data_IF_037509205521
#
_entry.id   IF_037509205521
#
_cell.length_a   1.000
_cell.length_b   1.000
_cell.length_c   1.000
_cell.angle_alpha   90.00
_cell.angle_beta   90.00
_cell.angle_gamma   90.00
#
_symmetry.space_group_name_H-M   'P 1'
#
loop_
_entity.id
_entity.type
_entity.pdbx_description
1 polymer ?
#
# COMPACT_ATOMS: atom_id res chain seq x y z
N UNK A 1 8.12 2.12 -27.43
CA UNK A 1 7.96 0.50 -27.04
C UNK A 1 7.82 0.08 -25.32
N UNK A 2 6.84 -0.88 -24.79
CA UNK A 2 7.26 -0.86 -23.47
C UNK A 2 8.46 -1.49 -23.32
N UNK A 3 9.03 -1.11 -21.58
CA UNK A 3 9.86 -1.86 -21.45
C UNK A 3 9.78 -3.07 -21.17
N UNK A 4 10.91 -4.04 -21.76
CA UNK A 4 11.29 -5.28 -20.95
C UNK A 4 11.02 -5.49 -19.60
N UNK A 5 10.38 -5.86 -18.81
CA UNK A 5 10.03 -6.32 -17.36
C UNK A 5 10.49 -7.74 -16.95
N UNK A 6 10.64 -7.84 -15.71
CA UNK A 6 11.34 -9.05 -15.56
C UNK A 6 10.86 -9.22 -13.88
N UNK A 7 10.80 -10.44 -13.30
CA UNK A 7 10.36 -11.17 -12.13
C UNK A 7 11.27 -11.26 -10.72
N UNK A 8 11.03 -11.92 -9.92
CA UNK A 8 12.06 -11.81 -9.08
C UNK A 8 12.70 -13.10 -9.37
N UNK A 9 11.85 -14.21 -10.33
CA UNK A 9 12.65 -15.02 -10.69
C UNK A 9 14.39 -15.25 -11.76
N UNK A 10 14.01 -14.00 -12.26
CA UNK A 10 14.77 -13.62 -13.18
C UNK A 10 15.87 -13.23 -12.57
N UNK A 11 16.33 -12.92 -11.06
CA UNK A 11 17.38 -12.51 -10.11
C UNK A 11 17.59 -13.81 -8.95
N UNK A 12 16.90 -14.84 -9.51
CA UNK A 12 17.28 -15.79 -7.63
C UNK A 12 16.84 -15.23 -6.83
N UNK A 13 14.99 -14.48 -6.62
CA UNK A 13 14.84 -13.91 -5.84
C UNK A 13 13.51 -15.20 -5.39
N UNK A 14 13.83 -15.33 -4.52
CA UNK A 14 12.19 -15.98 -3.76
C UNK A 14 10.92 -15.34 -3.69
N UNK A 15 9.73 -15.30 -4.21
CA UNK A 15 8.49 -15.13 -4.25
C UNK A 15 8.01 -15.20 -2.60
N UNK A 16 8.04 -14.00 -1.26
CA UNK A 16 7.15 -14.61 -0.33
C UNK A 16 5.92 -14.41 -0.35
N UNK A 17 5.19 -15.52 -0.24
CA UNK A 17 3.62 -15.61 0.46
C UNK A 17 3.13 -15.86 1.69
N UNK A 18 2.28 -14.74 1.83
CA UNK A 18 1.52 -14.75 3.10
C UNK A 18 1.22 -16.28 3.67
N UNK A 19 1.27 -16.59 5.25
CA UNK A 19 0.34 -17.77 5.61
C UNK A 19 -0.91 -17.61 5.90
N UNK A 20 -1.64 -16.21 5.40
CA UNK A 20 -2.72 -15.70 5.73
C UNK A 20 -3.60 -15.69 4.54
N UNK A 21 -4.94 -16.06 4.49
CA UNK A 21 -5.94 -15.58 3.39
C UNK A 21 -7.08 -15.06 4.28
N UNK A 22 -6.84 -13.62 4.61
CA UNK A 22 -7.94 -12.89 5.28
C UNK A 22 -9.49 -13.36 4.55
N UNK A 23 -9.58 -12.89 3.63
CA UNK A 23 -10.80 -13.06 2.86
C UNK A 23 -11.38 -14.75 2.63
N UNK A 24 -10.65 -15.65 2.78
CA UNK A 24 -10.79 -16.66 2.58
C UNK A 24 -11.21 -17.06 0.92
N UNK A 25 -10.09 -16.31 0.22
CA UNK A 25 -10.60 -16.74 -1.39
C UNK A 25 -9.55 -17.86 -1.94
N UNK A 26 -8.63 -18.19 -1.46
CA UNK A 26 -7.69 -18.85 -1.99
C UNK A 26 -6.49 -18.59 -2.53
N UNK A 27 -6.36 -16.88 -2.51
CA UNK A 27 -5.03 -16.21 -2.61
C UNK A 27 -4.40 -15.56 -1.30
N UNK A 28 -3.19 -15.78 -1.17
CA UNK A 28 -2.59 -15.25 0.17
C UNK A 28 -2.53 -13.73 -0.21
N UNK A 29 -2.90 -12.93 1.13
CA UNK A 29 -2.76 -11.37 1.68
C UNK A 29 -1.82 -10.87 0.90
N UNK A 30 -0.59 -11.12 0.97
CA UNK A 30 0.43 -10.20 -0.56
C UNK A 30 0.04 -10.22 -1.61
N UNK A 31 -0.06 -11.44 -2.26
CA UNK A 31 -0.63 -11.46 -3.53
C UNK A 31 -2.13 -10.56 -4.00
N UNK A 32 -2.81 -10.74 -3.00
CA UNK A 32 -4.10 -9.70 -2.92
C UNK A 32 -4.26 -8.86 -2.47
N UNK A 33 -3.01 -7.95 -2.07
CA UNK A 33 -3.14 -6.31 -1.83
C UNK A 33 -2.17 -6.11 -2.63
N UNK A 34 -1.29 -7.33 -3.63
CA UNK A 34 -0.71 -6.99 -5.09
C UNK A 34 -2.08 -6.61 -6.28
N UNK A 35 -2.28 -7.42 -6.39
CA UNK A 35 -3.77 -7.55 -7.19
C UNK A 35 -4.84 -6.63 -7.26
N UNK A 36 -5.31 -6.05 -6.03
CA UNK A 36 -6.15 -4.92 -5.80
C UNK A 36 -4.95 -3.78 -6.09
N UNK A 37 -3.95 -3.23 -5.64
CA UNK A 37 -3.27 -1.90 -6.12
C UNK A 37 -3.45 -2.01 -7.82
N UNK A 38 -2.59 -3.51 -8.33
CA UNK A 38 -3.13 -3.72 -9.79
C UNK A 38 -4.52 -3.77 -10.23
N UNK A 39 -5.45 -3.93 -10.06
CA UNK A 39 -6.88 -3.68 -10.07
C UNK A 39 -7.19 -2.15 -10.43
N UNK A 40 -6.73 -1.12 -9.30
CA UNK A 40 -6.92 0.16 -9.23
C UNK A 40 -5.87 1.28 -10.01
N UNK A 41 -4.78 0.38 -10.56
CA UNK A 41 -3.64 1.05 -11.49
C UNK A 41 -4.56 0.91 -12.81
N UNK A 42 -5.16 -0.12 -13.35
CA UNK A 42 -5.67 -0.94 -14.85
C UNK A 42 -7.14 0.24 -15.04
N UNK A 43 -8.07 0.69 -13.32
CA UNK A 43 -9.10 1.76 -13.50
C UNK A 43 -8.44 2.82 -13.90
N UNK A 44 -7.48 2.98 -13.69
CA UNK A 44 -6.53 4.56 -14.37
C UNK A 44 -7.16 5.61 -13.02
N UNK A 45 -7.71 5.70 -12.33
CA UNK A 45 -8.83 6.93 -11.54
C UNK A 45 -7.94 8.18 -11.82
N UNK A 46 -8.87 9.47 -12.19
CA UNK A 46 -8.27 10.53 -11.97
C UNK A 46 -7.88 10.92 -10.97
N UNK A 47 -6.40 11.70 -10.81
CA UNK A 47 -6.18 12.00 -9.68
C UNK A 47 -7.17 13.30 -9.20
N UNK A 48 -7.93 13.37 -8.14
CA UNK A 48 -8.62 14.17 -7.06
C UNK A 48 -8.89 13.58 -5.89
N UNK A 49 -8.14 14.59 -4.86
CA UNK A 49 -8.64 14.32 -3.36
C UNK A 49 -9.59 14.65 -3.06
N UNK A 50 -10.86 15.11 -3.37
CA UNK A 50 -11.83 15.82 -2.73
C UNK A 50 -12.66 14.79 -1.78
N UNK A 51 -12.83 15.59 -0.74
CA UNK A 51 -13.39 15.04 0.41
C UNK A 51 -14.74 14.24 0.00
N UNK A 52 -14.97 12.99 0.60
CA UNK A 52 -16.34 11.98 0.24
C UNK A 52 -16.78 11.71 1.51
N UNK A 53 -17.99 11.48 1.47
CA UNK A 53 -18.71 11.61 2.72
C UNK A 53 -18.70 10.37 3.57
N UNK A 54 -18.91 9.58 2.98
CA UNK A 54 -18.12 7.82 2.62
C UNK A 54 -17.31 7.21 2.92
N UNK A 55 -16.16 8.65 2.62
CA UNK A 55 -15.00 8.29 2.79
C UNK A 55 -14.26 7.44 1.70
N UNK A 56 -14.99 7.19 0.45
CA UNK A 56 -14.60 6.00 -0.32
C UNK A 56 -15.04 6.92 -1.52
N UNK A 57 -14.15 7.49 -2.38
CA UNK A 57 -13.82 7.78 -3.97
C UNK A 57 -14.27 6.42 -5.07
N UNK A 58 -15.50 6.87 -5.63
CA UNK A 58 -15.98 6.75 -7.27
C UNK A 58 -14.41 5.79 -8.18
N UNK A 59 -14.84 4.30 -8.55
CA UNK A 59 -13.78 4.31 -8.77
C UNK A 59 -13.04 5.05 -9.89
N UNK A 60 -13.70 6.08 -10.63
CA UNK A 60 -12.63 6.65 -12.03
C UNK A 60 -11.60 7.66 -10.73
N UNK A 61 -11.93 7.80 -9.74
CA UNK A 61 -11.54 8.82 -9.05
C UNK A 61 -10.50 9.01 -7.71
N UNK A 62 -9.17 9.27 -7.54
CA UNK A 62 -8.79 8.66 -6.35
C UNK A 62 -7.06 9.78 -6.26
N UNK A 63 -6.39 9.55 -5.22
CA UNK A 63 -5.09 9.85 -4.86
C UNK A 63 -3.90 8.61 -4.74
N UNK A 64 -2.96 8.62 -4.05
CA UNK A 64 -2.13 7.72 -3.86
C UNK A 64 -2.55 6.60 -2.77
N UNK A 65 -3.33 7.60 -1.83
CA UNK A 65 -3.75 6.51 -0.57
C UNK A 65 -5.13 5.39 -1.01
N UNK A 66 -5.81 6.18 -2.07
CA UNK A 66 -6.49 5.31 -2.58
C UNK A 66 -6.19 3.92 -3.20
N UNK A 67 -5.63 3.97 -4.06
CA UNK A 67 -4.30 2.78 -4.57
C UNK A 67 -4.38 1.61 -3.46
N UNK A 68 -3.87 2.28 -1.69
CA UNK A 68 -3.41 1.10 -1.20
C UNK A 68 -4.86 0.67 -0.27
N UNK A 69 -5.92 1.79 0.34
CA UNK A 69 -7.09 1.16 0.38
C UNK A 69 -7.78 0.53 -0.06
N UNK A 70 -7.65 0.41 -1.20
CA UNK A 70 -8.46 -0.41 -2.22
C UNK A 70 -7.70 -1.78 -2.39
N UNK A 71 -6.46 -1.78 -2.36
CA UNK A 71 -5.57 -3.30 -1.90
C UNK A 71 -5.82 -3.55 -1.09
N UNK A 72 -6.14 -3.36 -0.24
CA UNK A 72 -6.42 -3.70 1.35
C UNK A 72 -7.94 -3.96 1.22
N UNK A 73 -9.28 -3.37 0.73
CA UNK A 73 -10.25 -4.22 0.27
C UNK A 73 -10.14 -4.93 -0.54
N UNK A 74 -9.11 -5.57 -1.44
CA UNK A 74 -8.97 -6.48 -2.43
C UNK A 74 -8.87 -7.91 -1.42
N UNK A 75 -7.71 -7.76 -0.10
CA UNK A 75 -7.37 -8.96 0.61
C UNK A 75 -8.26 -8.82 1.40
N UNK A 76 -9.73 -7.87 1.57
CA UNK A 76 -10.79 -8.16 2.65
C UNK A 76 -10.63 -7.61 3.90
N UNK A 77 -9.76 -6.28 4.24
CA UNK A 77 -9.41 -5.62 5.05
C UNK A 77 -10.07 -4.32 5.20
N UNK A 78 -10.77 -3.69 5.95
CA UNK A 78 -10.86 -2.48 6.36
C UNK A 78 -10.06 -1.57 6.42
N UNK A 79 -8.97 -1.21 5.50
CA UNK A 79 -8.52 -0.22 6.02
C UNK A 79 -8.73 1.06 6.71
N UNK A 80 -10.04 1.59 6.58
CA UNK A 80 -10.47 2.98 7.34
C UNK A 80 -10.79 2.67 8.55
N UNK A 81 -11.48 1.50 9.02
CA UNK A 81 -12.13 1.25 10.42
C UNK A 81 -10.68 0.80 11.27
N UNK A 82 -10.16 0.27 9.99
CA UNK A 82 -8.49 -0.47 11.18
C UNK A 82 -8.29 0.82 12.00
N UNK A 83 -7.67 2.23 10.71
CA UNK A 83 -7.04 3.49 11.16
C UNK A 83 -7.96 4.27 11.82
N UNK A 84 -9.10 4.34 11.53
CA UNK A 84 -9.97 4.84 12.78
C UNK A 84 -9.50 3.84 14.54
N UNK A 85 -9.66 2.86 14.50
CA UNK A 85 -9.26 2.49 15.36
C UNK A 85 -8.00 2.38 15.87
N UNK A 86 -7.41 2.64 15.45
CA UNK A 86 -5.80 3.00 15.87
C UNK A 86 -5.67 4.55 16.51
N UNK A 87 -6.54 5.46 15.33
CA UNK A 87 -6.07 6.81 16.10
C UNK A 87 -7.03 6.95 17.51
N UNK A 88 -8.24 6.11 18.15
CA UNK A 88 -8.81 5.91 19.16
C UNK A 88 -7.98 5.65 19.72
N UNK A 89 -7.32 4.69 19.77
CA UNK A 89 -6.17 3.79 20.92
C UNK A 89 -5.54 4.86 20.74
N UNK A 90 -4.60 5.35 19.96
CA UNK A 90 -2.97 6.02 20.56
C UNK A 90 -3.48 7.53 20.20
N UNK A 91 -4.47 8.08 20.31
CA UNK A 91 -4.25 9.48 19.64
C UNK A 91 -2.86 10.39 19.90
N UNK A 92 -2.09 10.42 20.80
CA UNK A 92 -0.74 10.80 20.94
C UNK A 92 -0.11 10.59 20.06
N UNK A 93 -0.22 9.65 19.14
CA UNK A 93 0.62 9.17 17.74
C UNK A 93 0.40 10.05 16.82
N UNK A 94 -0.95 10.18 16.84
CA UNK A 94 -1.57 11.23 15.76
C UNK A 94 -1.72 12.52 16.62
N UNK A 95 -0.81 13.27 17.02
CA UNK A 95 -0.98 14.32 17.78
C UNK A 95 -1.32 15.90 16.88
N UNK A 96 -0.90 15.57 15.43
CA UNK A 96 -1.39 16.79 14.23
C UNK A 96 -3.00 16.69 13.87
N UNK A 97 -3.55 15.64 14.30
CA UNK A 97 -4.96 15.64 14.06
C UNK A 97 -6.06 16.19 15.25
N UNK A 98 -6.68 17.09 15.00
CA UNK A 98 -7.06 18.27 15.69
C UNK A 98 -8.23 17.71 15.76
N UNK A 99 -9.01 16.97 15.47
CA UNK A 99 -10.40 15.90 15.27
C UNK A 99 -10.28 15.18 14.41
N UNK A 100 -10.82 13.69 14.72
CA UNK A 100 -10.29 12.46 14.15
C UNK A 100 -11.63 12.64 13.01
N UNK A 101 -11.57 12.16 11.94
CA UNK A 101 -12.59 11.71 10.76
C UNK A 101 -12.06 10.47 9.88
N UNK A 102 -12.99 9.61 10.49
CA UNK A 102 -12.34 8.42 9.63
C UNK A 102 -12.77 8.20 8.14
N UNK A 103 -13.85 9.41 7.48
CA UNK A 103 -13.72 9.21 6.04
C UNK A 103 -12.65 9.73 5.40
N UNK A 104 -11.17 10.77 6.21
CA UNK A 104 -10.53 11.26 5.44
C UNK A 104 -8.87 10.61 6.13
N UNK A 105 -9.19 10.18 7.43
CA UNK A 105 -7.82 10.29 8.04
C UNK A 105 -6.94 8.58 7.78
N UNK A 106 -7.54 7.97 6.93
CA UNK A 106 -7.21 6.34 6.80
C UNK A 106 -6.52 7.07 4.69
N UNK A 107 -7.09 8.36 4.30
CA UNK A 107 -6.43 9.02 2.97
C UNK A 107 -5.36 9.72 2.83
N UNK A 108 -4.68 10.14 3.66
CA UNK A 108 -3.69 10.36 4.76
C UNK A 108 -2.57 9.53 4.55
N UNK A 109 -1.31 10.06 3.65
CA UNK A 109 -0.10 9.36 3.88
C UNK A 109 0.11 9.65 4.80
N UNK A 110 0.57 10.59 5.86
CA UNK A 110 1.18 11.00 7.17
C UNK A 110 0.20 10.16 8.12
N UNK A 111 -0.98 9.88 8.03
CA UNK A 111 -1.30 8.59 8.78
C UNK A 111 -1.06 7.25 8.66
N UNK A 112 -1.11 6.83 7.16
CA UNK A 112 -1.03 5.60 7.10
C UNK A 112 0.28 5.27 7.36
N UNK A 113 1.62 6.61 7.36
CA UNK A 113 3.01 5.89 7.81
C UNK A 113 3.00 5.71 9.48
N UNK A 114 2.88 6.51 9.84
CA UNK A 114 2.10 5.86 11.68
C UNK A 114 1.38 4.94 11.60
N UNK A 115 0.72 4.36 11.36
CA UNK A 115 -0.24 3.11 11.09
C UNK A 115 0.46 1.94 10.50
N UNK A 116 1.54 1.97 9.52
CA UNK A 116 2.06 1.08 8.94
C UNK A 116 2.78 0.65 9.60
N UNK A 117 3.88 2.12 9.87
CA UNK A 117 5.14 1.74 11.02
C UNK A 117 5.08 1.33 12.55
N UNK A 118 3.41 0.90 13.01
CA UNK A 118 3.24 0.41 14.62
C UNK A 118 2.93 -1.15 13.73
N UNK A 119 2.13 -1.00 13.25
CA UNK A 119 1.50 -2.50 13.20
C UNK A 119 1.58 -3.13 11.73
N UNK A 120 2.59 -2.97 10.93
CA UNK A 120 3.35 -3.70 10.03
C UNK A 120 4.98 -4.09 10.38
N UNK A 121 5.91 -4.73 9.30
CA UNK A 121 7.01 -5.50 9.37
C UNK A 121 7.56 -4.17 8.87
N UNK A 122 8.79 -3.52 9.06
CA UNK A 122 9.71 -2.41 9.41
C UNK A 122 10.55 -3.20 8.34
N UNK A 123 10.75 -2.58 7.11
CA UNK A 123 11.84 -3.47 6.39
C UNK A 123 12.85 -2.29 5.68
N UNK A 124 14.07 -2.90 5.09
CA UNK A 124 14.96 -2.21 4.75
C UNK A 124 14.40 -1.17 3.65
N UNK A 125 15.25 0.25 3.67
CA UNK A 125 15.00 1.37 2.49
C UNK A 125 15.84 1.22 1.45
N UNK A 126 17.02 0.41 1.49
CA UNK A 126 18.06 0.25 0.76
C UNK A 126 17.56 -1.08 -0.20
N UNK A 127 17.83 -0.04 -1.80
CA UNK A 127 17.44 -0.59 -2.49
C UNK A 127 18.07 -1.23 -3.25
N UNK A 128 19.23 -1.64 -2.91
CA UNK A 128 20.23 -2.45 -2.95
C UNK A 128 20.15 -3.97 -2.50
N UNK A 129 19.35 -4.29 -1.76
CA UNK A 129 18.88 -5.23 -1.06
C UNK A 129 17.95 -6.08 -2.08
N UNK A 130 17.66 -6.61 -2.98
CA UNK A 130 16.33 -6.45 -4.11
C UNK A 130 15.69 -7.62 -3.70
N UNK A 131 15.90 -8.48 -2.78
CA UNK A 131 15.17 -9.35 -1.60
C UNK A 131 14.24 -8.86 -0.94
N UNK A 132 14.43 -7.79 -0.16
CA UNK A 132 13.72 -7.58 0.85
C UNK A 132 12.77 -6.82 -0.07
N UNK A 133 12.49 -6.66 -0.83
CA UNK A 133 11.09 -5.95 -1.91
C UNK A 133 10.20 -6.84 -1.96
N UNK A 134 9.17 -6.88 -2.23
CA UNK A 134 8.43 -8.15 -2.09
C UNK A 134 6.99 -7.75 -2.79
N UNK A 135 6.41 -8.21 -3.51
CA UNK A 135 5.16 -7.76 -4.23
C UNK A 135 4.30 -7.79 -2.87
N UNK A 136 3.13 -6.62 -3.13
CA UNK A 136 2.39 -6.09 -1.87
C UNK A 136 2.80 -5.44 -0.99
N UNK A 137 4.43 -5.35 -1.03
CA UNK A 137 4.64 -4.77 -0.06
C UNK A 137 4.34 -2.40 0.07
N UNK A 138 4.33 -2.06 1.18
CA UNK A 138 3.90 -1.00 1.00
C UNK A 138 4.87 0.08 1.30
N UNK A 139 5.18 1.19 0.41
CA UNK A 139 6.02 2.14 -0.13
C UNK A 139 5.92 3.21 0.18
N UNK A 140 6.33 3.75 1.37
CA UNK A 140 6.49 5.86 1.67
C UNK A 140 7.34 6.77 0.72
N UNK A 141 7.23 7.89 0.25
CA UNK A 141 7.93 8.42 -0.32
C UNK A 141 8.65 10.17 -0.26
N UNK A 142 8.72 10.68 -0.38
CA UNK A 142 9.13 12.15 -0.16
C UNK A 142 8.39 13.19 1.67
N UNK A 143 8.58 12.65 2.09
CA UNK A 143 8.10 13.28 3.70
C UNK A 143 6.73 13.12 3.59
N UNK A 144 6.46 11.63 3.59
CA UNK A 144 4.36 11.78 3.41
C UNK A 144 3.42 12.48 2.52
N UNK A 145 4.10 12.47 1.37
CA UNK A 145 3.93 13.40 0.09
C UNK A 145 3.34 12.15 -0.55
N UNK A 146 3.82 11.28 -0.72
CA UNK A 146 3.64 10.19 -1.86
C UNK A 146 3.38 8.38 -0.81
N UNK A 147 3.17 7.68 -1.63
CA UNK A 147 3.02 6.15 -1.08
C UNK A 147 2.08 4.83 -2.46
N UNK A 148 2.75 4.10 -2.40
CA UNK A 148 2.47 3.10 -3.23
C UNK A 148 2.26 1.63 -2.90
N UNK A 149 2.15 0.46 -3.41
CA UNK A 149 2.27 -0.78 -3.92
C UNK A 149 3.98 -1.00 -4.14
N UNK A 150 4.24 -2.02 -4.08
CA UNK A 150 5.56 -3.12 -4.84
C UNK A 150 5.01 -4.16 -5.77
N UNK A 151 5.21 -3.62 -6.95
CA UNK A 151 4.98 -4.45 -7.81
C UNK A 151 5.65 -5.70 -7.64
N UNK A 152 5.33 -7.25 -8.56
CA UNK A 152 6.19 -7.93 -8.90
C UNK A 152 7.20 -7.93 -10.24
N UNK A 153 6.75 -6.77 -10.93
CA UNK A 153 7.18 -6.79 -11.84
C UNK A 153 9.36 -5.58 -11.33
N UNK A 154 9.67 -6.27 -11.92
CA UNK A 154 11.08 -5.53 -12.15
C UNK A 154 11.72 -5.27 -13.31
N UNK A 155 12.90 -3.95 -13.15
CA UNK A 155 13.58 -3.33 -14.08
C UNK A 155 14.54 -4.58 -14.17
N UNK A 156 15.49 -4.37 -15.41
CA UNK A 156 16.84 -4.64 -16.03
C UNK A 156 18.02 -5.20 -14.42
N UNK A 157 17.33 -4.67 -13.51
CA UNK A 157 18.41 -4.21 -12.75
C UNK A 157 17.84 -5.27 -11.29
N UNK A 158 17.01 -5.67 -11.35
CA UNK A 158 16.22 -6.05 -10.14
C UNK A 158 15.49 -5.23 -9.51
N UNK A 159 15.43 -4.36 -9.84
CA UNK A 159 14.36 -3.00 -8.55
C UNK A 159 13.01 -3.05 -9.19
N UNK A 160 12.36 -3.51 -8.25
CA UNK A 160 10.30 -3.38 -8.55
C UNK A 160 9.79 -2.02 -9.21
N UNK A 161 8.81 -2.43 -9.73
CA UNK A 161 8.15 -1.29 -10.17
C UNK A 161 6.85 -0.79 -8.70
N UNK A 162 6.96 0.62 -8.52
CA UNK A 162 5.61 0.61 -7.63
C UNK A 162 4.68 0.79 -8.71
N UNK A 163 3.40 0.22 -7.92
CA UNK A 163 1.90 0.74 -8.07
C UNK A 163 1.81 1.80 -7.69
N UNK A 164 0.96 3.06 -8.22
CA UNK A 164 0.95 4.53 -7.63
C UNK A 164 0.09 5.16 -8.37
N UNK A 165 -0.68 5.91 -7.91
CA UNK A 165 -1.41 7.26 -8.48
C UNK A 165 -1.30 8.67 -8.03
N UNK A 166 -0.19 9.56 -8.96
CA UNK A 166 0.09 10.72 -8.89
C UNK A 166 -0.38 11.44 -9.77
N UNK A 167 -1.47 10.88 -10.59
CA UNK A 167 -1.98 11.42 -11.63
C UNK A 167 -1.30 11.00 -12.93
N UNK A 168 -0.22 10.61 -13.32
CA UNK A 168 0.68 10.15 -14.17
C UNK A 168 0.30 8.76 -15.43
N UNK A 169 0.16 9.17 -16.50
CA UNK A 169 -0.18 7.97 -17.75
C UNK A 169 -0.10 6.45 -17.33
N UNK A 170 1.14 6.09 -16.51
CA UNK A 170 1.10 4.53 -16.10
C UNK A 170 1.28 4.35 -14.96
N UNK A 171 0.52 3.90 -14.04
CA UNK A 171 0.06 3.64 -12.77
C UNK A 171 1.07 2.50 -12.06
N UNK A 172 1.82 1.85 -12.76
CA UNK A 172 3.08 1.18 -12.21
C UNK A 172 4.23 1.38 -13.07
N UNK A 173 5.06 1.98 -12.90
CA UNK A 173 6.38 2.41 -12.54
C UNK A 173 7.89 2.38 -11.90
N UNK A 174 9.07 2.40 -12.89
CA UNK A 174 9.82 2.42 -12.08
C UNK A 174 10.01 3.68 -11.28
N UNK A 175 9.98 3.79 -10.13
CA UNK A 175 10.01 4.88 -9.50
C UNK A 175 10.69 4.91 -8.63
N UNK A 176 11.77 3.56 -7.71
CA UNK A 176 12.20 3.49 -6.48
C UNK A 176 13.01 4.85 -6.32
N UNK A 177 13.72 4.78 -7.87
CA UNK A 177 14.95 5.90 -7.59
C UNK A 177 15.09 7.51 -8.04
N UNK A 178 13.19 7.54 -8.00
CA UNK A 178 13.29 9.16 -8.61
C UNK A 178 12.74 9.67 -7.51
N UNK A 179 13.01 8.99 -6.36
CA UNK A 179 11.62 9.58 -4.81
C UNK A 179 12.68 8.94 -3.65
N UNK A 180 12.78 10.25 -2.81
CA UNK A 180 13.18 9.66 -1.52
C UNK A 180 12.27 8.69 -0.49
N UNK A 181 12.77 7.37 -0.39
CA UNK A 181 12.17 6.25 0.42
C UNK A 181 11.91 6.55 1.91
N UNK A 182 10.71 7.10 2.63
CA UNK A 182 10.33 7.28 4.11
C UNK A 182 10.42 6.12 4.50
N UNK A 183 10.07 4.99 4.27
CA UNK A 183 9.38 3.90 4.76
C UNK A 183 9.15 3.00 3.76
N UNK A 184 9.14 1.37 4.45
CA UNK A 184 8.93 0.49 3.24
C UNK A 184 8.51 -0.69 4.33
N UNK A 185 6.91 -1.45 4.10
CA UNK A 185 6.59 -1.93 5.55
C UNK A 185 5.84 -3.21 4.49
N UNK A 186 5.94 -4.57 5.32
CA UNK A 186 5.49 -5.23 4.95
C UNK A 186 3.77 -5.90 5.96
N UNK A 187 2.88 -5.95 5.65
CA UNK A 187 1.66 -5.98 6.11
C UNK A 187 1.35 -7.50 6.37
N UNK A 188 1.75 -7.72 7.61
CA UNK A 188 1.85 -9.72 7.79
C UNK A 188 0.96 -9.48 9.27
N UNK A 189 -0.78 -9.66 8.56
CA UNK A 189 -1.41 -9.89 9.53
C UNK A 189 -1.34 -11.08 10.83
N UNK A 190 -0.51 -12.25 10.08
CA UNK A 190 -0.56 -13.35 11.50
C UNK A 190 0.53 -12.43 12.38
N UNK A 191 0.88 -11.34 12.46
CA UNK A 191 1.94 -10.71 13.81
C UNK A 191 1.07 -9.47 13.68
N UNK A 192 -0.41 -9.40 13.50
CA UNK A 192 -1.32 -7.50 14.31
C UNK A 192 -2.23 -8.47 15.45
N UNK A 193 -2.40 -7.42 16.07
CA UNK A 193 -3.55 -8.13 16.93
C UNK A 193 -5.06 -8.30 16.61
N UNK A 194 -5.81 -9.46 16.99
CA UNK A 194 -6.78 -9.63 15.62
C UNK A 194 -8.04 -8.52 16.22
N UNK A 195 -8.25 -7.93 17.01
CA UNK A 195 -8.89 -7.10 17.76
C UNK A 195 -8.90 -5.26 16.24
N UNK A 196 -7.48 -5.06 15.94
CA UNK A 196 -7.22 -4.41 14.91
C UNK A 196 -7.27 -4.65 13.64
N UNK A 197 -7.91 -5.97 13.15
CA UNK A 197 -8.04 -6.45 11.66
C UNK A 197 -9.57 -6.71 11.67
N UNK A 198 -10.05 -5.61 11.07
CA UNK A 198 -11.40 -5.38 10.51
C UNK A 198 -11.77 -5.63 9.26
N UNK A 199 -12.78 -6.83 8.84
CA UNK A 199 -13.21 -7.37 7.74
C UNK A 199 -14.12 -5.96 7.24
N UNK A 200 -13.76 -6.29 5.62
CA UNK A 200 -14.19 -5.51 4.63
C UNK A 200 -15.48 -6.05 4.49
N UNK A 201 -16.78 -5.40 5.18
CA UNK A 201 -18.26 -5.63 4.92
C UNK A 201 -18.64 -4.78 3.92
#
# INVERSE_FOLDING_TARGET
LPKKTYSNKDFGIETLHSSIDFNNNGIDDYTDILLGARKDAKNRPKYNGEYQDNGFPPENIGVCTDVVWRAFKNAGYNLREMVDLDIKLRGEAYSHIKRQDKNIDFRRVKNLHIFFKEHAICLATDITKLEEWQPGDIVIFNNDKHIGIISDKRNRYGLPYVIHNGGQPNREEDYLKKAFINGHYRFDSSKILKELLIEWN
#
